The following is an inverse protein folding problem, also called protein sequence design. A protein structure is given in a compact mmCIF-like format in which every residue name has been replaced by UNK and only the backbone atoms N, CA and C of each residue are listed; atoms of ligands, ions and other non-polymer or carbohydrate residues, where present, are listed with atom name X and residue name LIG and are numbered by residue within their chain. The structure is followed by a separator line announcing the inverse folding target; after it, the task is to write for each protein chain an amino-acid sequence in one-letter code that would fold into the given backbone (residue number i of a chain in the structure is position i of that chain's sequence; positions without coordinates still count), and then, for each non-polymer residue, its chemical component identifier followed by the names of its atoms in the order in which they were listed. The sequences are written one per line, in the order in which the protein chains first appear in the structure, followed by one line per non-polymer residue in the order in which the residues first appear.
data_IF_787173332311
#
_entry.id   IF_787173332311
#
_cell.length_a   1.000
_cell.length_b   1.000
_cell.length_c   1.000
_cell.angle_alpha   90.00
_cell.angle_beta   90.00
_cell.angle_gamma   90.00
#
_symmetry.space_group_name_H-M   'P 1'
#
loop_
_entity.id
_entity.type
_entity.pdbx_description
1 polymer ?
#
# COMPACT_ATOMS: atom_id res chain seq x y z
N UNK A 1 -30.18 -14.88 -17.36
CA UNK A 1 -28.78 -13.90 -16.49
C UNK A 1 -29.13 -13.87 -15.22
N UNK A 2 -28.16 -14.33 -14.64
CA UNK A 2 -28.07 -14.57 -12.39
C UNK A 2 -27.32 -13.25 -12.57
N UNK A 3 -28.00 -12.87 -11.49
CA UNK A 3 -27.49 -11.55 -10.21
C UNK A 3 -26.50 -12.44 -9.42
N UNK A 4 -25.62 -11.97 -9.25
CA UNK A 4 -24.51 -12.48 -7.64
C UNK A 4 -24.92 -11.50 -6.76
N UNK A 5 -25.84 -12.40 -5.38
CA UNK A 5 -26.44 -11.78 -3.93
C UNK A 5 -25.17 -12.11 -3.34
N UNK A 6 -24.94 -10.89 -1.97
CA UNK A 6 -24.73 -11.56 -0.49
C UNK A 6 -26.21 -11.73 0.23
N UNK A 7 -26.31 -13.04 0.73
CA UNK A 7 -27.89 -13.29 1.22
C UNK A 7 -27.62 -13.05 2.86
N UNK A 8 -28.02 -12.18 4.09
CA UNK A 8 -27.96 -12.54 5.33
C UNK A 8 -28.96 -13.11 5.91
N UNK A 9 -28.65 -14.24 6.32
CA UNK A 9 -29.69 -15.06 6.92
C UNK A 9 -30.18 -14.99 8.20
N UNK A 10 -29.88 -13.55 8.86
CA UNK A 10 -29.68 -13.54 10.42
C UNK A 10 -31.53 -13.17 10.95
N UNK A 11 -32.10 -14.21 11.24
CA UNK A 11 -33.76 -14.03 11.54
C UNK A 11 -34.53 -14.67 9.92
N UNK A 12 -33.64 -15.22 9.15
CA UNK A 12 -34.70 -15.78 8.17
C UNK A 12 -35.25 -17.14 8.40
N UNK A 13 -36.61 -17.21 7.47
CA UNK A 13 -37.36 -18.69 8.48
C UNK A 13 -36.77 -19.58 6.99
N UNK A 14 -36.17 -20.01 7.49
CA UNK A 14 -35.41 -21.26 6.00
C UNK A 14 -35.68 -22.82 6.34
N UNK A 15 -36.33 -23.68 5.55
CA UNK A 15 -36.85 -24.94 5.54
C UNK A 15 -36.09 -25.85 5.07
N UNK A 16 -35.93 -26.86 5.17
CA UNK A 16 -34.87 -27.48 4.46
C UNK A 16 -35.73 -28.70 4.83
N UNK A 17 -35.23 -29.72 3.55
CA UNK A 17 -36.28 -31.07 3.26
C UNK A 17 -35.27 -32.49 2.70
N UNK A 18 -35.12 -33.18 3.88
CA UNK A 18 -34.56 -33.82 3.85
C UNK A 18 -33.54 -34.72 5.09
N UNK A 19 -33.33 -35.59 5.38
CA UNK A 19 -32.48 -35.84 6.60
C UNK A 19 -31.44 -36.72 6.69
N UNK A 20 -30.92 -36.63 5.64
CA UNK A 20 -29.41 -37.35 5.36
C UNK A 20 -27.99 -36.33 6.08
N UNK A 21 -27.22 -37.36 5.53
CA UNK A 21 -25.74 -36.04 5.60
C UNK A 21 -25.75 -34.85 5.27
N UNK A 22 -25.60 -34.36 3.54
CA UNK A 22 -26.16 -33.69 3.02
C UNK A 22 -27.07 -32.40 3.99
N UNK A 23 -28.09 -32.63 4.24
CA UNK A 23 -29.19 -31.83 4.35
C UNK A 23 -28.48 -31.22 6.11
N UNK A 24 -27.74 -32.32 6.93
CA UNK A 24 -26.93 -31.89 8.07
C UNK A 24 -26.15 -30.66 7.67
N UNK A 25 -25.11 -30.88 6.60
CA UNK A 25 -23.69 -29.88 6.65
C UNK A 25 -24.10 -28.67 6.32
N UNK A 26 -25.58 -28.90 5.95
CA UNK A 26 -26.58 -27.26 5.22
C UNK A 26 -26.64 -26.68 6.45
N UNK A 27 -27.96 -27.39 7.50
CA UNK A 27 -28.21 -26.95 8.28
C UNK A 27 -27.18 -25.99 9.47
N UNK A 28 -25.97 -27.20 9.75
CA UNK A 28 -25.41 -26.43 10.53
C UNK A 28 -24.49 -24.87 10.09
N UNK A 29 -24.63 -24.85 8.59
CA UNK A 29 -24.15 -23.90 7.86
C UNK A 29 -25.01 -22.53 8.21
N UNK A 30 -26.18 -22.87 7.85
CA UNK A 30 -27.17 -21.75 7.72
C UNK A 30 -27.34 -21.37 9.20
N UNK A 31 -27.46 -21.88 10.36
CA UNK A 31 -27.65 -22.25 11.83
C UNK A 31 -26.41 -21.30 12.69
N UNK A 32 -25.28 -21.61 11.86
CA UNK A 32 -24.03 -20.50 12.29
C UNK A 32 -24.23 -18.82 11.61
N UNK A 33 -25.07 -19.01 10.07
CA UNK A 33 -25.60 -17.58 10.09
C UNK A 33 -26.78 -17.20 10.28
N UNK A 34 -27.29 -17.93 11.32
CA UNK A 34 -28.20 -17.04 12.63
C UNK A 34 -29.64 -17.74 11.78
N UNK A 35 -29.83 -18.26 10.79
CA UNK A 35 -31.15 -18.59 10.27
C UNK A 35 -32.04 -19.29 11.23
N UNK A 36 -33.42 -18.94 11.02
CA UNK A 36 -34.47 -20.12 11.72
C UNK A 36 -35.12 -21.34 11.35
N UNK A 37 -34.32 -22.10 11.13
CA UNK A 37 -34.66 -23.48 10.85
C UNK A 37 -35.44 -24.30 10.71
N UNK A 38 -35.93 -25.04 10.09
CA UNK A 38 -36.98 -25.86 10.42
C UNK A 38 -36.73 -27.10 9.60
N UNK A 39 -36.60 -28.41 9.77
CA UNK A 39 -36.22 -29.28 8.86
C UNK A 39 -37.28 -30.88 9.11
N UNK A 40 -37.48 -31.11 7.97
CA UNK A 40 -38.86 -32.02 7.77
C UNK A 40 -37.67 -33.07 6.77
N UNK A 41 -38.04 -34.42 7.37
CA UNK A 41 -37.64 -35.56 6.67
C UNK A 41 -38.36 -36.88 6.88
N UNK A 42 -38.52 -37.83 6.43
CA UNK A 42 -39.33 -39.34 6.64
C UNK A 42 -38.48 -40.02 7.69
N UNK A 43 -37.21 -40.01 7.59
CA UNK A 43 -36.02 -40.31 8.53
C UNK A 43 -34.77 -39.31 8.67
N UNK A 44 -34.59 -39.34 9.40
CA UNK A 44 -33.57 -38.47 9.91
C UNK A 44 -32.06 -39.46 9.94
N UNK A 45 -30.40 -39.62 10.25
CA UNK A 45 -29.34 -39.91 10.15
C UNK A 45 -29.28 -39.11 11.72
N UNK A 46 -28.13 -40.19 12.25
CA UNK A 46 -28.08 -39.87 13.73
C UNK A 46 -27.48 -38.88 13.81
N UNK A 47 -26.56 -37.82 13.22
CA UNK A 47 -26.17 -36.63 12.69
C UNK A 47 -27.24 -35.19 13.52
N UNK A 48 -28.10 -35.54 13.58
CA UNK A 48 -29.36 -34.89 13.86
C UNK A 48 -30.05 -34.55 15.22
N UNK A 49 -29.54 -35.78 15.64
CA UNK A 49 -29.71 -36.25 17.67
C UNK A 49 -28.78 -34.79 18.09
N UNK A 50 -30.07 -33.96 19.00
CA UNK A 50 -29.48 -33.05 19.32
C UNK A 50 -29.18 -31.64 18.93
N UNK A 51 -29.87 -31.76 17.70
CA UNK A 51 -29.82 -30.59 16.57
C UNK A 51 -30.94 -29.27 17.31
N UNK A 52 -30.31 -27.81 17.41
CA UNK A 52 -30.92 -27.18 18.17
C UNK A 52 -32.09 -26.57 17.41
N UNK A 53 -32.16 -27.22 16.76
CA UNK A 53 -33.74 -26.00 15.64
C UNK A 53 -34.48 -27.98 15.54
N UNK A 54 -36.10 -27.15 14.82
CA UNK A 54 -36.91 -28.25 15.08
C UNK A 54 -36.69 -29.28 13.95
N UNK A 55 -36.68 -30.45 14.18
CA UNK A 55 -36.51 -31.63 13.24
C UNK A 55 -38.10 -32.40 13.04
N UNK A 56 -38.62 -32.55 12.31
CA UNK A 56 -40.13 -32.75 12.32
C UNK A 56 -39.71 -34.04 10.86
N UNK A 57 -40.63 -35.28 11.79
CA UNK A 57 -40.57 -36.55 11.05
C UNK A 57 -41.77 -36.62 10.18
N UNK A 58 -41.78 -36.01 8.90
CA UNK A 58 -43.06 -36.22 8.00
C UNK A 58 -43.01 -36.20 6.83
N UNK A 59 -43.39 -35.95 5.83
CA UNK A 59 -43.10 -36.06 4.25
C UNK A 59 -43.72 -34.57 4.21
N UNK A 60 -43.12 -34.40 2.93
CA UNK A 60 -43.16 -33.01 2.24
C UNK A 60 -44.06 -32.65 1.79
N UNK A 61 -45.02 -31.67 2.16
CA UNK A 61 -46.18 -30.89 1.28
C UNK A 61 -46.06 -29.43 1.44
N UNK A 62 -46.46 -28.55 -0.34
CA UNK A 62 -45.90 -27.13 -0.39
C UNK A 62 -46.84 -26.50 0.82
N UNK A 63 -47.70 -26.67 2.09
CA UNK A 63 -48.15 -25.59 3.03
C UNK A 63 -47.11 -25.69 3.80
N UNK A 64 -46.07 -26.44 4.31
CA UNK A 64 -45.04 -26.43 5.04
C UNK A 64 -44.27 -25.47 4.43
N UNK A 65 -44.66 -24.85 3.37
CA UNK A 65 -43.20 -23.57 2.94
C UNK A 65 -44.09 -22.37 3.13
N UNK A 66 -44.89 -22.10 4.12
CA UNK A 66 -45.83 -21.21 4.51
C UNK A 66 -45.10 -20.43 5.27
N UNK A 67 -44.85 -18.84 5.16
CA UNK A 67 -44.04 -18.11 5.62
C UNK A 67 -42.55 -18.22 5.93
N UNK A 68 -42.19 -18.91 5.10
CA UNK A 68 -40.29 -19.48 4.60
C UNK A 68 -40.19 -18.65 3.53
N UNK A 69 -38.77 -17.85 3.83
CA UNK A 69 -38.26 -17.31 2.45
C UNK A 69 -37.60 -18.07 1.87
N UNK A 70 -36.79 -19.13 2.47
CA UNK A 70 -35.96 -19.78 1.75
C UNK A 70 -36.36 -20.77 2.16
N UNK A 71 -36.25 -22.33 0.95
CA UNK A 71 -36.36 -24.04 0.95
C UNK A 71 -35.20 -24.06 0.31
N UNK A 72 -34.31 -25.25 0.71
CA UNK A 72 -33.58 -25.95 0.65
C UNK A 72 -33.81 -27.59 0.41
N UNK A 73 -33.99 -28.11 -1.22
CA UNK A 73 -34.10 -29.52 -0.87
C UNK A 73 -33.43 -30.42 -1.17
N UNK A 74 -33.23 -30.89 -0.52
CA UNK A 74 -31.81 -32.02 0.20
C UNK A 74 -31.99 -33.66 -0.44
N UNK A 75 -33.45 -33.90 -0.88
CA UNK A 75 -33.87 -35.33 -1.28
C UNK A 75 -33.07 -35.86 -2.14
N UNK A 76 -32.75 -37.56 -2.07
CA UNK A 76 -32.10 -38.03 -2.78
C UNK A 76 -32.26 -38.34 -4.02
N UNK A 77 -33.84 -37.93 -4.70
CA UNK A 77 -34.21 -37.98 -5.71
C UNK A 77 -34.19 -37.24 -6.54
N UNK A 78 -34.27 -37.22 -7.65
CA UNK A 78 -34.39 -36.00 -8.95
C UNK A 78 -35.86 -35.43 -8.63
N UNK A 79 -36.73 -35.93 -8.54
CA UNK A 79 -38.25 -35.43 -8.90
C UNK A 79 -38.72 -35.11 -7.60
N UNK A 80 -38.67 -35.29 -6.31
CA UNK A 80 -38.79 -34.50 -4.95
C UNK A 80 -38.60 -33.02 -5.36
N UNK A 81 -36.87 -33.22 -5.48
CA UNK A 81 -36.13 -31.71 -5.20
C UNK A 81 -37.17 -30.84 -6.64
N UNK A 82 -37.21 -31.57 -8.03
CA UNK A 82 -38.02 -30.38 -8.76
C UNK A 82 -39.19 -29.89 -8.36
N UNK A 83 -39.72 -31.11 -7.78
CA UNK A 83 -41.25 -30.68 -6.87
C UNK A 83 -41.11 -29.69 -6.09
N UNK A 84 -40.22 -29.84 -5.07
CA UNK A 84 -40.30 -28.78 -3.98
C UNK A 84 -39.66 -27.57 -4.61
N UNK A 85 -38.90 -27.03 -5.99
CA UNK A 85 -38.67 -26.07 -6.11
C UNK A 85 -39.33 -25.51 -7.05
N UNK A 86 -40.70 -26.18 -7.50
CA UNK A 86 -41.64 -25.85 -8.65
C UNK A 86 -42.39 -25.16 -7.84
N UNK A 87 -42.91 -25.49 -6.59
CA UNK A 87 -43.77 -25.25 -5.62
C UNK A 87 -43.12 -24.15 -4.93
N UNK A 88 -42.16 -24.24 -4.47
CA UNK A 88 -41.34 -22.93 -3.56
C UNK A 88 -41.39 -21.76 -5.22
N UNK A 89 -41.22 -21.97 -6.29
CA UNK A 89 -41.49 -21.20 -7.38
C UNK A 89 -42.81 -20.41 -7.25
N UNK A 90 -44.28 -21.54 -7.17
CA UNK A 90 -44.91 -21.03 -7.11
C UNK A 90 -45.40 -20.09 -6.30
N UNK A 91 -45.33 -20.39 -4.79
CA UNK A 91 -45.49 -19.70 -3.34
C UNK A 91 -44.40 -18.45 -3.55
N UNK A 92 -43.66 -17.52 -4.24
CA UNK A 92 -42.63 -16.97 -4.50
C UNK A 92 -41.42 -16.95 -3.50
N UNK A 93 -41.45 -18.10 -3.03
CA UNK A 93 -39.60 -18.27 -2.27
C UNK A 93 -38.65 -18.66 -2.71
N UNK A 94 -37.53 -18.45 -2.03
CA UNK A 94 -36.28 -19.03 -3.41
C UNK A 94 -35.79 -20.49 -3.09
N UNK A 95 -35.85 -21.27 -3.85
CA UNK A 95 -35.19 -22.38 -3.68
C UNK A 95 -33.81 -22.83 -3.62
N UNK A 96 -32.82 -23.40 -3.16
CA UNK A 96 -31.94 -24.56 -3.36
C UNK A 96 -32.13 -25.79 -3.68
N UNK A 97 -31.52 -26.17 -4.60
CA UNK A 97 -31.36 -27.48 -4.57
C UNK A 97 -29.97 -28.19 -4.23
N UNK A 98 -29.55 -29.74 -3.76
CA UNK A 98 -28.40 -30.21 -3.68
C UNK A 98 -28.89 -30.94 -5.55
N UNK A 99 -29.27 -31.50 -6.17
CA UNK A 99 -29.85 -31.82 -7.42
C UNK A 99 -29.58 -30.64 -8.47
N UNK A 100 -29.03 -31.16 -8.83
CA UNK A 100 -28.81 -30.46 -10.73
C UNK A 100 -29.93 -30.30 -11.06
N UNK A 101 -30.45 -29.25 -12.18
CA UNK A 101 -31.65 -29.04 -13.16
C UNK A 101 -32.82 -29.53 -12.21
N UNK A 102 -33.29 -29.06 -11.15
CA UNK A 102 -34.38 -28.84 -10.43
C UNK A 102 -35.41 -27.86 -10.44
N UNK A 103 -34.71 -26.68 -11.39
CA UNK A 103 -35.45 -25.52 -11.78
C UNK A 103 -35.52 -24.37 -10.39
N UNK A 104 -34.18 -24.65 -9.43
CA UNK A 104 -33.64 -23.92 -8.67
C UNK A 104 -33.60 -22.47 -8.41
N UNK A 105 -34.03 -21.65 -7.87
CA UNK A 105 -34.16 -20.24 -7.90
C UNK A 105 -32.66 -19.76 -7.42
N UNK A 106 -31.87 -20.22 -6.87
CA UNK A 106 -30.38 -19.84 -6.24
C UNK A 106 -30.11 -21.04 -6.18
N UNK A 107 -28.71 -20.80 -6.35
CA UNK A 107 -27.23 -21.09 -6.14
C UNK A 107 -25.96 -20.81 -5.74
N UNK A 108 -25.68 -22.05 -4.66
CA UNK A 108 -24.38 -21.69 -4.00
C UNK A 108 -22.73 -21.64 -4.74
N UNK A 109 -22.09 -20.47 -4.36
CA UNK A 109 -20.87 -20.34 -4.96
C UNK A 109 -19.70 -20.84 -3.82
N UNK A 110 -18.65 -20.95 -4.67
CA UNK A 110 -17.73 -21.54 -3.38
C UNK A 110 -17.66 -20.09 -2.74
N UNK A 111 -17.16 -20.01 -1.55
CA UNK A 111 -17.02 -18.92 -0.92
C UNK A 111 -15.86 -18.96 0.41
N UNK A 112 -15.08 -17.62 0.08
CA UNK A 112 -13.93 -17.06 1.13
C UNK A 112 -14.19 -16.32 1.88
N UNK A 113 -14.41 -16.52 3.20
CA UNK A 113 -14.30 -15.31 3.77
C UNK A 113 -13.70 -15.23 5.19
N UNK A 114 -13.61 -14.17 4.77
CA UNK A 114 -12.55 -13.23 6.34
C UNK A 114 -13.14 -12.41 7.02
N UNK A 115 -12.13 -11.77 8.18
CA UNK A 115 -12.85 -10.66 8.92
C UNK A 115 -12.87 -9.43 7.72
N UNK A 116 -11.96 -9.15 6.79
CA UNK A 116 -11.66 -8.02 5.55
C UNK A 116 -12.66 -7.85 4.61
N UNK A 117 -12.98 -8.92 3.86
CA UNK A 117 -13.50 -9.39 2.96
C UNK A 117 -14.43 -10.99 2.50
N UNK A 118 -15.08 -10.96 1.71
CA UNK A 118 -15.95 -12.08 1.09
C UNK A 118 -15.39 -12.03 -0.47
N UNK A 119 -15.24 -13.37 -0.94
CA UNK A 119 -14.75 -13.92 -2.69
C UNK A 119 -15.76 -15.03 -2.47
N UNK A 120 -16.08 -14.59 -3.77
CA UNK A 120 -17.37 -16.40 -4.15
C UNK A 120 -16.97 -16.23 -5.73
N UNK A 121 -16.91 -17.55 -6.28
CA UNK A 121 -16.79 -17.86 -7.49
C UNK A 121 -17.38 -19.00 -8.04
N UNK A 122 -18.08 -19.06 -9.13
CA UNK A 122 -18.64 -20.27 -9.17
C UNK A 122 -18.52 -20.76 -11.25
N UNK A 123 -18.54 -21.95 -11.55
CA UNK A 123 -18.84 -22.24 -12.71
C UNK A 123 -19.96 -22.34 -13.58
N UNK A 124 -20.58 -21.69 -13.07
CA UNK A 124 -22.45 -21.77 -13.58
C UNK A 124 -22.74 -23.65 -13.46
N UNK A 125 -22.46 -24.40 -13.12
CA UNK A 125 -22.27 -25.58 -12.56
C UNK A 125 -21.31 -26.51 -13.55
N UNK A 126 -20.69 -26.23 -14.02
CA UNK A 126 -19.65 -27.37 -14.91
C UNK A 126 -18.56 -27.84 -14.12
N UNK A 127 -18.07 -27.04 -13.41
CA UNK A 127 -17.18 -27.99 -12.44
C UNK A 127 -16.79 -27.09 -10.79
N UNK A 128 -17.63 -27.59 -9.90
CA UNK A 128 -17.04 -27.04 -8.54
C UNK A 128 -15.84 -26.93 -8.22
N UNK A 129 -15.07 -28.23 -8.53
CA UNK A 129 -13.78 -28.20 -8.08
C UNK A 129 -12.68 -27.06 -8.93
N UNK A 130 -12.91 -27.03 -9.97
CA UNK A 130 -12.38 -25.57 -10.67
C UNK A 130 -12.76 -24.55 -10.10
N UNK A 131 -14.17 -24.20 -9.59
CA UNK A 131 -14.64 -22.99 -8.87
C UNK A 131 -13.83 -22.68 -7.55
N UNK A 132 -13.48 -23.63 -6.48
CA UNK A 132 -12.68 -23.92 -5.41
C UNK A 132 -11.65 -23.42 -6.03
N UNK A 133 -10.71 -24.14 -6.91
CA UNK A 133 -9.17 -24.01 -7.10
C UNK A 133 -9.27 -22.43 -7.46
N UNK A 134 -9.94 -21.67 -8.62
CA UNK A 134 -9.97 -20.24 -9.03
C UNK A 134 -9.97 -19.23 -7.78
N UNK A 135 -11.02 -19.89 -6.62
CA UNK A 135 -10.91 -19.24 -5.40
C UNK A 135 -10.20 -19.06 -4.56
N UNK A 136 -9.37 -20.58 -4.49
CA UNK A 136 -8.13 -19.80 -4.12
C UNK A 136 -7.19 -19.34 -4.51
N UNK A 137 -6.88 -19.23 -5.77
CA UNK A 137 -6.28 -18.33 -6.12
C UNK A 137 -6.60 -17.03 -6.51
N UNK A 138 -7.95 -16.27 -6.08
CA UNK A 138 -7.66 -15.25 -5.98
C UNK A 138 -7.95 -14.79 -4.72
N UNK A 139 -8.00 -15.23 -3.48
CA UNK A 139 -7.78 -15.82 -2.06
C UNK A 139 -6.50 -15.18 -1.94
N UNK A 140 -5.32 -16.04 -2.60
CA UNK A 140 -3.49 -15.61 -2.19
C UNK A 140 -3.86 -14.36 -3.09
N UNK A 141 -4.34 -13.59 -4.04
CA UNK A 141 -3.93 -12.14 -4.16
C UNK A 141 -4.67 -11.38 -3.53
N UNK A 142 -5.73 -11.35 -3.32
CA UNK A 142 -6.49 -10.83 -2.50
C UNK A 142 -6.18 -10.39 -1.01
N UNK A 143 -5.43 -11.49 -0.16
CA UNK A 143 -5.00 -11.43 0.69
C UNK A 143 -3.35 -10.82 0.97
N UNK A 144 -2.69 -10.88 -0.05
CA UNK A 144 -1.63 -10.16 -0.45
C UNK A 144 -1.30 -8.99 -0.44
N UNK A 145 -2.73 -8.31 -1.50
CA UNK A 145 -2.57 -7.32 -1.91
C UNK A 145 -3.34 -5.99 -1.04
N UNK A 146 -4.22 -6.77 -0.30
CA UNK A 146 -5.52 -5.91 0.05
C UNK A 146 -6.15 -5.71 1.22
N UNK A 147 -5.84 -7.07 1.78
CA UNK A 147 -6.27 -7.57 3.10
C UNK A 147 -6.05 -6.80 4.65
N UNK A 148 -4.46 -6.45 4.71
CA UNK A 148 -4.34 -5.16 5.09
C UNK A 148 -4.73 -3.87 4.94
N UNK A 149 -4.88 -3.44 4.02
CA UNK A 149 -5.27 -2.22 3.22
C UNK A 149 -6.98 -2.27 3.58
N UNK A 150 -7.77 -2.92 3.27
CA UNK A 150 -9.02 -2.66 3.85
C UNK A 150 -9.20 -2.99 5.02
N UNK A 151 -8.08 -3.37 6.20
CA UNK A 151 -8.18 -3.05 7.36
C UNK A 151 -8.44 -2.03 7.63
N UNK A 152 -7.13 -1.13 7.37
CA UNK A 152 -6.74 0.53 7.39
C UNK A 152 -7.93 1.23 7.19
N UNK A 153 -8.42 0.74 5.67
CA UNK A 153 -9.56 1.87 5.64
C UNK A 153 -10.81 1.81 5.90
N UNK A 154 -11.07 0.55 6.65
CA UNK A 154 -12.44 0.30 7.44
C UNK A 154 -12.12 1.30 8.58
N UNK A 155 -10.86 1.75 9.97
CA UNK A 155 -10.88 1.69 10.87
C UNK A 155 -10.31 3.48 10.35
N UNK A 156 -10.07 3.66 9.57
CA UNK A 156 -10.40 5.38 8.95
C UNK A 156 -11.46 5.70 8.24
N UNK A 157 -12.97 4.74 8.21
CA UNK A 157 -13.95 5.09 7.46
C UNK A 157 -14.56 4.98 9.12
N UNK A 158 -14.69 4.44 10.11
CA UNK A 158 -15.11 4.61 10.94
C UNK A 158 -14.49 6.03 11.88
N UNK A 159 -13.69 6.13 11.84
CA UNK A 159 -13.26 7.53 12.39
C UNK A 159 -13.69 8.29 11.49
N UNK A 160 -13.41 8.92 10.10
CA UNK A 160 -14.08 9.48 9.18
C UNK A 160 -15.39 9.96 9.26
N UNK A 161 -15.98 8.90 9.80
CA UNK A 161 -17.94 9.11 10.04
C UNK A 161 -18.08 9.56 11.58
N UNK A 162 -17.41 9.68 12.14
CA UNK A 162 -17.22 9.84 13.79
C UNK A 162 -17.34 11.28 13.98
N UNK A 163 -15.68 11.78 13.03
CA UNK A 163 -15.13 13.19 13.45
C UNK A 163 -15.05 14.12 12.54
N UNK A 164 -15.53 13.68 11.27
CA UNK A 164 -15.95 14.37 9.83
C UNK A 164 -17.13 14.78 9.22
N UNK A 165 -17.48 16.17 9.01
CA UNK A 165 -19.09 16.39 8.55
C UNK A 165 -19.08 16.19 7.03
N UNK A 166 -20.35 15.18 7.47
CA UNK A 166 -21.03 14.70 6.40
C UNK A 166 -20.61 14.38 5.06
N UNK A 167 -21.01 16.58 4.51
CA UNK A 167 -20.28 17.32 3.16
C UNK A 167 -18.74 16.58 2.52
N UNK A 168 -18.01 16.46 3.69
CA UNK A 168 -16.41 16.15 3.00
C UNK A 168 -16.35 14.91 3.18
N UNK A 169 -16.98 14.10 3.81
CA UNK A 169 -17.08 12.29 3.78
C UNK A 169 -16.49 12.36 2.07
N UNK A 170 -17.02 11.97 1.65
CA UNK A 170 -17.30 11.12 -0.08
C UNK A 170 -16.07 11.75 -0.43
N UNK A 171 -15.38 12.86 -0.63
CA UNK A 171 -14.47 13.35 -1.38
C UNK A 171 -13.22 12.39 -0.08
N UNK A 172 -13.06 12.60 1.24
CA UNK A 172 -11.95 12.14 1.83
C UNK A 172 -11.77 10.59 1.43
N UNK A 173 -12.62 10.10 1.77
CA UNK A 173 -13.17 8.86 1.07
C UNK A 173 -12.48 8.21 -0.13
N UNK A 174 -12.64 8.83 -0.88
CA UNK A 174 -11.97 8.79 -2.82
C UNK A 174 -10.50 8.87 -2.58
N UNK A 175 -10.26 9.60 -1.99
CA UNK A 175 -8.52 10.36 -1.97
C UNK A 175 -7.89 9.06 -1.15
N UNK A 176 -8.55 8.52 0.26
CA UNK A 176 -7.70 7.49 0.98
C UNK A 176 -7.49 6.18 -0.07
N UNK A 177 -8.71 5.99 -1.01
CA UNK A 177 -8.68 4.89 -1.32
C UNK A 177 -7.88 4.49 -2.53
N UNK A 178 -6.91 5.83 -2.61
CA UNK A 178 -5.99 5.73 -3.94
C UNK A 178 -4.75 5.98 -3.64
N UNK A 179 -4.64 5.85 -2.15
CA UNK A 179 -3.34 6.22 -1.37
C UNK A 179 -2.58 4.83 -1.38
N UNK A 180 -1.29 4.29 -1.55
CA UNK A 180 -0.32 3.21 -0.89
C UNK A 180 -0.59 2.97 0.17
N UNK A 181 -0.06 1.20 0.27
CA UNK A 181 -0.08 1.02 2.05
C UNK A 181 0.10 1.25 3.14
N UNK A 182 1.50 2.12 2.48
CA UNK A 182 2.21 2.96 3.82
C UNK A 182 1.89 4.14 4.00
N UNK A 183 1.37 5.02 3.04
CA UNK A 183 0.59 6.50 3.07
C UNK A 183 -0.51 6.21 4.19
N UNK A 184 -1.37 4.76 4.46
CA UNK A 184 -2.54 4.79 4.41
C UNK A 184 -2.04 4.31 6.28
N UNK A 185 -0.88 4.02 6.42
CA UNK A 185 -0.02 3.40 7.40
C UNK A 185 -0.11 4.81 8.26
N UNK A 186 0.76 5.76 7.37
CA UNK A 186 1.12 7.11 8.00
C UNK A 186 0.07 7.94 8.45
N UNK A 187 -0.94 8.09 8.00
CA UNK A 187 -2.57 8.73 8.35
C UNK A 187 -2.44 8.04 9.94
N UNK A 188 -2.86 6.49 9.90
CA UNK A 188 -3.52 5.70 10.73
C UNK A 188 -2.28 6.32 11.84
N UNK A 189 -1.03 5.88 11.73
CA UNK A 189 -0.12 6.34 12.77
C UNK A 189 -0.36 7.69 13.39
N UNK A 190 -0.30 8.89 12.43
CA UNK A 190 -0.58 10.18 12.73
C UNK A 190 -1.65 10.45 13.54
N UNK A 191 -2.83 10.09 13.42
CA UNK A 191 -4.24 9.98 14.31
C UNK A 191 -4.23 9.36 15.89
N UNK A 192 -3.26 8.27 15.84
CA UNK A 192 -2.70 7.77 16.58
C UNK A 192 -2.17 8.91 17.59
N UNK A 193 -1.47 9.40 17.15
CA UNK A 193 -0.23 10.78 17.96
C UNK A 193 1.28 10.84 17.62
N UNK A 194 1.57 10.16 16.13
CA UNK A 194 2.65 10.08 16.03
C UNK A 194 2.85 11.03 15.38
N UNK A 195 4.31 11.89 15.27
CA UNK A 195 4.20 13.19 14.35
C UNK A 195 4.77 12.71 13.06
N UNK A 196 3.53 13.12 12.05
CA UNK A 196 3.78 13.36 10.47
C UNK A 196 4.91 13.90 9.87
N UNK A 197 5.91 13.21 9.38
CA UNK A 197 7.01 14.01 8.59
C UNK A 197 6.63 13.80 7.16
N UNK A 198 6.41 14.41 6.19
CA UNK A 198 6.77 14.47 4.74
C UNK A 198 8.17 14.57 4.08
N UNK A 199 8.98 13.82 3.78
CA UNK A 199 9.88 14.21 3.25
C UNK A 199 10.00 14.65 1.89
N UNK A 200 10.30 15.90 1.46
CA UNK A 200 10.10 16.22 0.07
C UNK A 200 10.76 16.27 -0.43
N UNK A 201 10.68 15.20 -1.90
CA UNK A 201 11.34 15.75 -3.23
C UNK A 201 10.92 16.62 -4.27
N UNK A 202 12.20 17.07 -5.33
CA UNK A 202 11.33 17.65 -6.17
C UNK A 202 10.54 16.71 -7.47
N UNK A 203 11.26 15.13 -7.52
CA UNK A 203 10.39 14.47 -8.38
C UNK A 203 11.43 13.70 -9.51
N UNK A 204 11.11 12.39 -9.75
CA UNK A 204 11.93 11.91 -10.43
C UNK A 204 10.65 10.66 -11.44
N UNK A 205 11.67 10.64 -12.54
CA UNK A 205 10.99 9.74 -13.53
C UNK A 205 10.40 8.68 -13.59
N UNK A 206 11.77 8.19 -13.33
CA UNK A 206 12.02 6.40 -12.82
C UNK A 206 11.44 6.17 -11.76
N UNK A 207 10.98 4.93 -11.76
CA UNK A 207 10.59 3.78 -9.97
C UNK A 207 11.76 3.93 -9.12
N UNK A 208 11.74 4.99 -7.64
CA UNK A 208 12.53 5.00 -6.83
C UNK A 208 11.93 4.25 -5.50
N UNK A 209 10.81 3.64 -5.35
CA UNK A 209 9.59 3.19 -4.39
C UNK A 209 10.31 2.24 -3.69
N UNK A 210 11.42 1.58 -4.02
CA UNK A 210 12.18 0.51 -2.89
C UNK A 210 12.90 1.84 -2.22
N UNK A 211 13.66 2.39 -2.41
CA UNK A 211 14.69 3.77 -2.10
C UNK A 211 13.61 3.98 -1.15
N UNK A 212 12.57 5.15 -1.45
CA UNK A 212 11.97 5.83 -0.41
C UNK A 212 11.36 5.19 0.51
N UNK A 213 11.25 3.79 0.43
CA UNK A 213 10.30 2.84 1.17
C UNK A 213 11.74 2.97 2.59
N UNK A 214 12.81 2.18 1.77
CA UNK A 214 13.79 2.06 2.60
C UNK A 214 13.87 3.19 3.57
N UNK A 215 14.29 4.68 2.84
CA UNK A 215 14.71 5.37 3.69
C UNK A 215 13.62 6.10 4.79
N UNK A 216 12.35 5.51 4.40
CA UNK A 216 11.39 6.52 5.40
C UNK A 216 11.61 5.09 6.70
N UNK A 217 11.71 4.16 6.81
CA UNK A 217 11.77 3.02 7.22
C UNK A 217 12.82 3.37 8.37
N UNK A 218 14.18 3.73 7.53
CA UNK A 218 15.20 4.05 8.40
C UNK A 218 14.76 5.05 9.48
N UNK A 219 14.40 6.21 9.23
CA UNK A 219 13.92 7.23 9.95
C UNK A 219 12.52 6.77 11.25
N UNK A 220 11.79 6.00 11.27
CA UNK A 220 11.11 5.54 11.87
C UNK A 220 11.35 4.75 12.85
N UNK A 221 12.52 3.62 12.74
CA UNK A 221 13.35 2.61 13.30
C UNK A 221 15.00 3.71 14.24
N UNK A 222 14.75 4.52 13.57
CA UNK A 222 15.33 5.75 14.52
C UNK A 222 14.45 6.59 15.36
N UNK A 223 13.81 6.81 15.10
CA UNK A 223 12.67 8.09 15.63
C UNK A 223 11.11 7.25 16.23
N UNK A 224 11.28 7.05 16.74
CA UNK A 224 9.92 6.06 17.19
C UNK A 224 8.60 6.80 17.10
N UNK A 225 8.57 7.66 17.66
CA UNK A 225 7.39 8.83 18.02
C UNK A 225 6.95 9.77 16.64
N UNK A 226 7.92 9.16 15.25
CA UNK A 226 7.39 10.08 14.15
C UNK A 226 6.74 8.32 13.40
N UNK A 227 6.27 9.11 11.81
CA UNK A 227 5.85 8.28 10.65
C UNK A 227 6.51 9.16 9.50
N UNK A 228 7.01 8.62 8.57
CA UNK A 228 7.40 9.28 7.57
C UNK A 228 6.64 9.28 6.65
N UNK A 229 6.78 9.99 5.35
CA UNK A 229 6.04 9.67 4.24
C UNK A 229 6.93 10.40 3.10
N UNK A 230 7.13 10.15 1.77
CA UNK A 230 7.70 10.29 0.86
C UNK A 230 6.15 11.17 -0.06
N UNK A 231 7.59 12.74 -0.29
CA UNK A 231 6.16 13.27 -1.00
C UNK A 231 6.83 14.04 -2.36
N UNK A 232 6.17 14.43 -3.55
CA UNK A 232 6.66 14.88 -4.52
C UNK A 232 5.93 16.30 -4.42
N UNK A 233 6.84 17.58 -4.71
CA UNK A 233 6.78 18.67 -5.25
C UNK A 233 5.57 18.78 -6.29
N UNK A 234 6.52 18.22 -7.28
CA UNK A 234 5.81 18.49 -9.08
C UNK A 234 4.95 17.12 -9.26
N UNK A 235 3.76 17.68 -9.89
CA UNK A 235 2.25 16.89 -10.30
C UNK A 235 2.34 16.35 -11.31
N UNK A 236 3.42 17.16 -12.43
CA UNK A 236 3.46 16.02 -13.66
C UNK A 236 4.61 15.07 -13.92
N UNK A 237 5.02 14.35 -12.63
CA UNK A 237 5.84 13.04 -12.61
C UNK A 237 4.86 11.88 -13.43
N UNK A 238 6.19 11.22 -14.16
CA UNK A 238 5.15 9.71 -14.86
C UNK A 238 5.16 8.41 -13.49
N UNK A 239 5.81 9.49 -11.86
CA UNK A 239 5.76 7.80 -11.47
C UNK A 239 5.02 8.40 -10.19
N UNK A 240 4.38 7.12 -9.58
CA UNK A 240 3.41 6.79 -8.83
C UNK A 240 4.16 6.65 -7.57
N UNK A 241 5.46 6.36 -7.60
CA UNK A 241 5.67 5.81 -5.94
C UNK A 241 5.70 6.92 -4.88
N UNK A 242 5.54 8.29 -5.07
CA UNK A 242 4.78 9.06 -3.93
C UNK A 242 4.36 10.20 -4.47
N UNK A 243 3.19 10.19 -3.23
CA UNK A 243 2.17 11.37 -3.99
C UNK A 243 2.47 12.78 -3.90
N UNK A 244 1.80 13.73 -4.28
CA UNK A 244 1.67 15.06 -4.63
C UNK A 244 1.70 15.99 -3.09
N UNK A 245 2.69 16.78 -2.82
CA UNK A 245 2.02 17.49 -1.33
C UNK A 245 1.63 18.19 -1.16
N UNK A 246 0.49 18.39 -2.43
CA UNK A 246 -0.77 19.25 -2.66
C UNK A 246 -1.90 18.30 -2.21
N UNK A 247 -1.72 16.79 -2.68
CA UNK A 247 -2.38 15.89 -2.23
C UNK A 247 -2.80 15.45 -0.28
N UNK A 248 -1.44 15.20 -0.28
CA UNK A 248 -1.03 15.28 1.03
C UNK A 248 -2.04 16.29 2.07
N UNK A 249 -1.96 17.39 1.46
CA UNK A 249 -2.12 18.67 2.60
C UNK A 249 -3.56 18.31 2.70
N UNK A 250 -4.26 18.44 1.67
CA UNK A 250 -5.55 18.11 1.22
C UNK A 250 -6.32 17.10 2.21
N UNK A 251 -5.94 15.96 2.10
CA UNK A 251 -6.07 14.75 3.43
C UNK A 251 -5.70 15.36 4.91
N UNK A 252 -4.43 15.46 5.31
CA UNK A 252 -4.21 15.65 6.71
C UNK A 252 -5.23 17.27 7.35
N UNK A 253 -5.32 18.25 6.16
CA UNK A 253 -6.02 18.77 6.66
C UNK A 253 -7.57 18.87 6.92
N UNK A 254 -7.89 17.83 6.43
CA UNK A 254 -9.31 17.18 6.21
C UNK A 254 -9.04 16.63 7.37
N UNK A 255 -8.14 15.73 8.16
CA UNK A 255 -8.34 15.14 9.30
C UNK A 255 -7.70 15.69 10.49
N UNK A 256 -7.63 16.75 10.28
CA UNK A 256 -6.83 17.59 11.21
C UNK A 256 -5.54 17.26 11.78
N UNK A 257 -4.44 16.45 10.67
CA UNK A 257 -3.55 16.27 11.14
C UNK A 257 -2.06 17.32 11.03
N UNK A 258 -1.57 17.64 12.59
CA UNK A 258 -0.27 18.32 12.21
C UNK A 258 0.94 17.55 11.38
N UNK A 259 1.42 18.12 10.22
CA UNK A 259 2.39 17.98 9.27
C UNK A 259 3.23 18.69 9.29
N UNK A 260 4.59 18.23 9.38
CA UNK A 260 6.14 19.01 8.86
C UNK A 260 6.97 18.52 7.64
N UNK A 261 6.60 19.26 6.83
CA UNK A 261 7.69 18.91 5.14
C UNK A 261 8.85 19.29 5.68
N UNK A 262 9.99 18.05 5.38
CA UNK A 262 11.38 18.06 5.36
C UNK A 262 11.81 18.21 4.10
N UNK A 263 12.27 19.39 3.77
CA UNK A 263 12.83 19.29 2.44
C UNK A 263 14.09 18.42 2.12
N UNK A 264 14.09 17.72 1.12
CA UNK A 264 15.23 17.04 0.50
C UNK A 264 15.78 18.03 -0.75
N UNK A 265 16.54 18.63 -0.60
CA UNK A 265 17.46 19.54 -1.27
C UNK A 265 18.59 20.58 -0.72
N UNK A 266 19.50 20.55 -1.76
CA UNK A 266 20.85 21.18 -1.01
C UNK A 266 21.10 22.66 -1.15
N UNK A 267 19.99 23.58 -1.77
CA UNK A 267 20.33 24.96 -1.52
C UNK A 267 18.93 25.51 -2.08
N UNK A 268 18.83 26.57 -1.57
CA UNK A 268 17.98 27.74 -1.59
C UNK A 268 17.26 28.08 -3.59
N UNK A 269 16.06 28.02 -3.69
CA UNK A 269 15.75 28.34 -4.85
C UNK A 269 14.23 27.85 -4.71
N UNK A 270 13.52 27.95 -6.06
CA UNK A 270 12.08 27.98 -6.52
C UNK A 270 11.18 27.04 -6.00
N UNK A 271 12.28 25.34 -5.80
CA UNK A 271 11.50 24.32 -4.97
C UNK A 271 11.16 25.01 -3.31
N UNK A 272 12.30 25.17 -2.46
CA UNK A 272 12.17 25.57 -1.33
C UNK A 272 11.25 26.75 -1.19
N UNK A 273 11.45 27.84 -1.65
CA UNK A 273 10.21 28.77 -1.72
C UNK A 273 8.87 28.69 -1.86
N UNK A 274 8.72 27.42 -2.53
CA UNK A 274 7.43 27.06 -2.92
C UNK A 274 7.07 25.92 -1.38
N UNK A 275 8.01 25.52 -0.94
CA UNK A 275 7.65 25.09 0.63
C UNK A 275 7.26 25.88 1.62
N UNK A 276 7.99 26.96 1.88
CA UNK A 276 8.01 27.97 2.37
C UNK A 276 6.97 29.00 2.33
N UNK A 277 6.03 28.92 0.84
CA UNK A 277 4.61 29.52 0.82
C UNK A 277 3.56 28.75 0.96
N UNK A 278 4.25 26.91 1.42
CA UNK A 278 3.08 26.44 1.77
C UNK A 278 2.54 26.44 3.83
N UNK A 279 3.57 26.91 4.51
CA UNK A 279 3.97 26.84 5.75
C UNK A 279 2.30 27.84 6.53
N UNK A 280 1.80 26.97 7.01
CA UNK A 280 0.51 27.41 7.74
C UNK A 280 0.25 27.05 9.11
N UNK A 281 -0.44 27.45 10.16
CA UNK A 281 -1.01 26.88 11.51
C UNK A 281 -0.54 25.54 11.69
N UNK A 282 -1.15 24.17 10.69
CA UNK A 282 -0.90 23.09 10.88
C UNK A 282 -0.16 22.48 10.02
N UNK A 283 0.78 23.15 9.76
CA UNK A 283 1.81 23.14 7.95
C UNK A 283 3.72 23.79 8.91
N UNK A 284 4.12 22.86 9.34
CA UNK A 284 5.44 23.60 9.22
C UNK A 284 6.35 22.47 8.19
N UNK A 285 7.38 23.48 8.26
CA UNK A 285 8.89 23.33 6.81
C UNK A 285 9.77 23.56 7.99
N UNK A 286 10.83 22.78 7.53
CA UNK A 286 11.93 22.44 8.15
C UNK A 286 12.68 23.24 7.30
N UNK A 287 13.81 24.04 7.76
CA UNK A 287 15.26 24.29 7.18
C UNK A 287 15.80 23.71 5.93
N UNK A 288 16.51 24.34 5.57
CA UNK A 288 17.25 22.96 4.21
C UNK A 288 18.50 23.13 5.64
N UNK A 289 18.83 21.69 5.19
CA UNK A 289 19.73 20.94 6.26
C UNK A 289 21.25 21.10 5.80
N UNK A 290 21.54 21.00 4.39
CA UNK A 290 23.23 21.37 4.33
C UNK A 290 23.36 22.82 3.95
N UNK A 291 23.44 23.78 5.18
CA UNK A 291 23.54 24.51 5.32
C UNK A 291 25.12 25.11 5.53
N UNK A 292 25.42 24.52 6.83
CA UNK A 292 26.53 24.35 8.01
C UNK A 292 27.43 23.64 6.80
N UNK A 293 28.68 24.52 6.88
CA UNK A 293 29.88 23.98 6.21
C UNK A 293 30.21 22.58 6.48
N UNK A 294 30.67 22.83 8.33
CA UNK A 294 31.27 21.72 8.95
C UNK A 294 30.39 20.76 9.26
N UNK A 295 29.32 20.91 8.91
CA UNK A 295 28.84 19.59 8.85
C UNK A 295 28.52 18.87 7.61
N UNK A 296 27.85 19.21 6.33
CA UNK A 296 27.94 18.90 5.06
C UNK A 296 29.66 18.10 4.68
N UNK A 297 31.09 18.84 5.51
CA UNK A 297 32.16 18.27 5.87
C UNK A 297 32.16 17.18 6.66
N UNK A 298 31.60 17.38 7.73
CA UNK A 298 31.57 15.88 8.42
C UNK A 298 30.93 14.81 7.48
N UNK A 299 29.62 14.71 7.20
CA UNK A 299 29.18 13.84 6.45
C UNK A 299 29.90 13.00 4.65
N UNK A 300 30.70 14.60 3.69
CA UNK A 300 31.65 14.16 3.09
C UNK A 300 33.07 13.31 3.58
N UNK A 301 33.34 13.47 4.39
CA UNK A 301 34.33 12.89 4.84
C UNK A 301 34.10 11.44 5.52
N UNK A 302 32.72 11.33 5.77
CA UNK A 302 32.62 9.90 6.47
C UNK A 302 32.15 9.06 4.93
N UNK A 303 31.53 9.46 3.81
CA UNK A 303 31.30 9.03 2.74
C UNK A 303 32.77 8.61 2.03
N UNK A 304 33.70 9.45 1.82
CA UNK A 304 35.19 9.12 1.73
C UNK A 304 35.64 7.86 2.19
N UNK A 305 36.02 8.21 3.62
CA UNK A 305 36.19 6.91 4.80
C UNK A 305 35.47 5.68 3.86
N UNK A 306 34.09 5.58 4.02
CA UNK A 306 33.56 4.40 3.79
C UNK A 306 33.50 4.10 2.49
N UNK A 307 33.59 4.85 1.57
CA UNK A 307 34.45 4.43 0.24
C UNK A 307 35.73 3.72 -0.26
N UNK A 308 36.68 3.35 0.88
CA UNK A 308 37.51 3.02 0.49
C UNK A 308 38.80 3.99 -0.15
N UNK A 309 38.38 4.89 -0.47
CA UNK A 309 39.20 5.59 -1.52
C UNK A 309 40.22 7.02 -0.40
N UNK A 310 41.36 7.32 -1.57
CA UNK A 310 42.19 8.16 -1.03
C UNK A 310 41.25 9.50 -0.41
N UNK A 311 40.72 9.82 -1.69
CA UNK A 311 39.95 10.93 -2.62
C UNK A 311 38.58 10.86 -3.01
N UNK A 312 37.58 12.23 -2.96
CA UNK A 312 36.61 12.12 -2.90
C UNK A 312 36.28 13.48 -3.98
N UNK A 313 35.67 13.16 -4.97
CA UNK A 313 35.19 14.01 -6.22
C UNK A 313 33.62 13.67 -6.70
N UNK A 314 33.00 15.27 -5.72
CA UNK A 314 31.65 15.39 -5.83
C UNK A 314 31.53 16.02 -6.59
N UNK A 315 30.16 15.37 -7.61
CA UNK A 315 29.32 15.95 -9.24
C UNK A 315 28.39 16.63 -7.92
N UNK A 316 28.24 18.12 -8.56
CA UNK A 316 26.38 18.68 -7.25
C UNK A 316 25.92 19.11 -8.84
N UNK A 317 24.32 19.50 -8.22
CA UNK A 317 23.26 20.08 -9.15
C UNK A 317 23.07 21.09 -8.71
N UNK A 318 23.79 21.98 -8.87
CA UNK A 318 23.41 23.67 -7.98
C UNK A 318 23.68 24.68 -8.66
N UNK A 319 23.67 25.69 -8.09
CA UNK A 319 23.58 27.30 -9.08
C UNK A 319 24.98 27.59 -8.97
N UNK A 320 25.85 27.47 -9.71
CA UNK A 320 27.60 27.14 -10.36
C UNK A 320 27.77 28.84 -9.64
N UNK A 321 26.87 29.75 -9.30
CA UNK A 321 27.33 30.82 -8.17
C UNK A 321 26.87 30.92 -6.67
N UNK A 322 25.94 29.98 -6.50
CA UNK A 322 25.04 29.78 -5.51
C UNK A 322 25.73 29.53 -3.98
N UNK A 323 25.21 29.77 -2.66
CA UNK A 323 25.97 29.64 -1.57
C UNK A 323 26.21 27.72 -1.51
N UNK A 324 25.98 27.17 -2.27
CA UNK A 324 26.01 25.55 -1.76
C UNK A 324 27.75 25.44 -2.86
N UNK A 325 27.55 26.28 -3.71
CA UNK A 325 28.93 26.50 -4.76
C UNK A 325 29.80 26.60 -3.42
N UNK A 326 29.60 28.12 -3.55
CA UNK A 326 30.85 28.63 -2.38
C UNK A 326 31.11 27.69 -1.21
N UNK A 327 30.41 27.17 -1.11
CA UNK A 327 30.67 26.03 0.62
C UNK A 327 31.24 25.20 0.02
N UNK A 328 31.18 24.38 -1.38
CA UNK A 328 31.69 23.42 -1.48
C UNK A 328 33.23 23.90 -1.82
N UNK A 329 33.49 24.99 -2.67
CA UNK A 329 34.26 25.91 -2.72
C UNK A 329 35.69 26.36 -1.63
N UNK A 330 34.73 26.13 -0.59
CA UNK A 330 35.48 26.47 0.59
C UNK A 330 36.05 25.45 0.82
N UNK A 331 35.06 23.87 1.18
CA UNK A 331 35.77 22.94 1.52
C UNK A 331 37.18 22.30 0.58
N UNK A 332 37.23 22.74 -0.78
CA UNK A 332 38.17 21.99 -1.80
C UNK A 332 39.54 22.96 -1.31
N UNK A 333 39.32 23.89 -0.54
CA UNK A 333 40.44 24.95 -0.19
C UNK A 333 41.12 24.58 1.03
N UNK A 334 40.24 23.89 1.97
CA UNK A 334 40.98 22.97 3.24
C UNK A 334 41.49 21.68 2.94
N UNK A 335 40.71 20.74 2.30
CA UNK A 335 40.98 19.43 2.63
C UNK A 335 41.54 18.79 0.50
N UNK A 336 42.75 18.75 0.81
CA UNK A 336 43.54 18.42 -0.04
C UNK A 336 42.81 17.14 -1.09
N UNK A 337 42.24 16.42 -0.41
CA UNK A 337 41.56 15.47 -0.76
C UNK A 337 40.33 15.33 -0.98
N UNK A 338 39.70 16.37 -1.65
CA UNK A 338 38.03 16.88 -1.63
C UNK A 338 38.15 17.53 -2.84
N UNK A 339 37.61 16.77 -4.23
CA UNK A 339 37.37 18.31 -5.11
C UNK A 339 36.01 17.78 -5.74
N UNK A 340 35.32 18.97 -5.91
CA UNK A 340 34.17 19.04 -6.16
C UNK A 340 33.84 19.75 -7.87
N UNK A 341 33.02 19.27 -8.62
CA UNK A 341 32.74 20.03 -9.75
C UNK A 341 31.34 19.95 -10.16
N UNK A 342 30.87 20.96 -10.57
CA UNK A 342 29.59 21.10 -11.24
C UNK A 342 29.30 20.45 -12.59
N UNK A 343 27.79 19.65 -12.47
CA UNK A 343 27.25 19.02 -13.92
C UNK A 343 28.12 19.06 -14.87
N UNK A 344 28.19 20.87 -15.25
CA UNK A 344 27.89 21.15 -16.58
C UNK A 344 29.32 21.21 -16.70
N UNK A 345 30.38 21.17 -16.05
CA UNK A 345 31.88 21.61 -15.98
C UNK A 345 32.50 20.06 -15.99
N UNK A 346 31.82 18.67 -16.31
CA UNK A 346 32.70 17.65 -15.78
C UNK A 346 33.63 16.75 -16.61
N UNK A 347 33.22 17.75 -18.12
CA UNK A 347 34.22 17.51 -19.32
C UNK A 347 35.22 17.81 -19.12
N UNK A 348 35.47 19.09 -18.95
CA UNK A 348 37.05 19.74 -18.49
C UNK A 348 37.52 19.76 -17.31
N UNK A 349 36.94 18.25 -16.45
CA UNK A 349 37.15 18.19 -15.31
C UNK A 349 39.19 17.71 -15.19
N UNK A 350 40.02 18.25 -14.74
CA UNK A 350 41.06 17.91 -14.17
C UNK A 350 41.27 18.11 -12.36
N UNK A 351 41.85 16.54 -12.38
CA UNK A 351 41.87 16.64 -10.76
C UNK A 351 43.48 16.75 -9.95
N UNK A 352 43.52 17.45 -9.13
CA UNK A 352 44.98 17.49 -9.05
C UNK A 352 45.59 16.49 -8.57
N UNK A 353 44.83 15.34 -8.18
CA UNK A 353 45.84 14.14 -7.95
C UNK A 353 46.02 13.23 -9.24
N UNK A 354 46.82 12.33 -8.93
CA UNK A 354 47.89 11.45 -10.12
C UNK A 354 48.10 10.00 -9.48
N UNK A 355 47.68 8.66 -10.32
CA UNK A 355 47.72 7.17 -9.59
C UNK A 355 46.63 7.45 -8.35
N UNK A 356 46.11 7.94 -8.01
CA UNK A 356 45.60 7.77 -6.42
C UNK A 356 43.91 7.24 -6.52
N UNK A 357 43.79 6.31 -5.72
CA UNK A 357 41.87 5.88 -5.87
C UNK A 357 40.99 7.24 -5.35
N UNK A 358 39.72 7.29 -6.42
CA UNK A 358 38.97 8.42 -6.00
C UNK A 358 37.53 7.86 -5.73
N UNK A 359 36.57 8.41 -5.29
CA UNK A 359 34.99 7.85 -5.15
C UNK A 359 34.26 8.98 -5.84
N UNK A 360 33.76 8.68 -7.02
CA UNK A 360 32.88 9.57 -7.33
C UNK A 360 31.54 9.77 -6.99
N UNK A 361 30.81 10.94 -6.22
CA UNK A 361 29.93 10.74 -5.56
C UNK A 361 29.16 11.88 -6.47
N UNK A 362 28.32 11.38 -7.59
CA UNK A 362 27.08 12.18 -7.66
C UNK A 362 25.66 12.66 -6.63
N UNK A 363 25.83 13.76 -6.15
CA UNK A 363 25.02 14.41 -5.18
C UNK A 363 23.47 14.50 -5.80
N UNK A 364 22.99 13.13 -5.65
CA UNK A 364 21.55 12.92 -5.81
C UNK A 364 20.81 12.60 -4.85
N UNK A 365 19.54 13.23 -4.54
CA UNK A 365 18.85 12.81 -3.22
C UNK A 365 18.10 11.42 -3.94
N UNK A 366 17.91 10.93 -5.10
CA UNK A 366 17.45 9.70 -5.34
C UNK A 366 18.07 9.74 -6.75
N UNK A 367 17.80 7.86 -7.21
CA UNK A 367 18.78 7.04 -8.03
C UNK A 367 17.43 7.78 -9.85
N UNK A 368 17.23 8.62 -10.21
CA UNK A 368 16.94 9.38 -11.49
C UNK A 368 17.69 9.13 -12.71
N UNK A 369 17.00 9.22 -13.97
CA UNK A 369 17.92 9.45 -15.16
C UNK A 369 19.10 10.45 -14.83
N UNK A 370 18.87 11.81 -14.21
CA UNK A 370 20.07 12.62 -14.03
C UNK A 370 21.40 12.03 -13.25
N UNK A 371 20.61 11.22 -12.28
CA UNK A 371 21.92 10.13 -11.55
C UNK A 371 22.57 9.31 -12.35
N UNK A 372 21.97 8.41 -13.14
CA UNK A 372 22.64 7.57 -14.06
C UNK A 372 23.54 8.24 -15.00
N UNK A 373 22.98 9.30 -15.79
CA UNK A 373 24.14 9.73 -16.93
C UNK A 373 25.40 10.21 -15.67
N UNK A 374 25.13 10.53 -14.92
CA UNK A 374 26.62 10.82 -14.00
C UNK A 374 27.34 9.82 -13.08
N UNK A 375 26.58 8.49 -12.77
CA UNK A 375 27.36 7.77 -12.22
C UNK A 375 27.23 6.15 -13.29
N UNK A 376 26.92 6.08 -14.55
CA UNK A 376 27.58 5.23 -14.88
C UNK A 376 28.89 5.24 -15.24
N UNK A 377 29.64 4.05 -15.31
CA UNK A 377 31.06 3.99 -15.10
C UNK A 377 31.26 4.12 -16.70
N UNK A 378 30.99 4.09 -17.87
CA UNK A 378 31.18 3.92 -19.02
C UNK A 378 31.29 6.02 -18.74
N UNK A 379 30.62 6.40 -18.24
CA UNK A 379 30.67 8.78 -18.80
C UNK A 379 31.65 8.89 -19.15
N UNK A 380 31.80 9.84 -20.11
CA UNK A 380 33.09 10.44 -20.67
C UNK A 380 33.89 10.96 -19.29
N UNK A 381 33.68 11.50 -18.13
CA UNK A 381 33.93 11.95 -17.03
C UNK A 381 35.06 10.72 -15.90
N UNK A 382 34.51 9.75 -16.47
CA UNK A 382 35.50 8.20 -15.86
C UNK A 382 36.16 8.04 -16.82
N UNK A 383 35.60 7.98 -17.84
CA UNK A 383 36.86 7.87 -19.28
C UNK A 383 38.21 9.07 -19.11
N UNK A 384 37.59 10.26 -19.15
CA UNK A 384 38.97 11.42 -18.59
C UNK A 384 39.37 10.78 -17.98
N UNK A 385 38.75 10.47 -16.50
CA UNK A 385 40.04 10.62 -15.18
C UNK A 385 40.67 8.91 -15.08
N UNK A 386 40.26 7.79 -16.04
CA UNK A 386 41.22 7.21 -16.03
C UNK A 386 42.41 7.41 -17.10
N UNK A 387 42.01 8.07 -18.06
CA UNK A 387 43.53 8.76 -18.82
C UNK A 387 44.30 9.84 -18.25
N UNK A 388 43.76 10.00 -16.86
CA UNK A 388 44.90 10.99 -16.20
C UNK A 388 45.52 9.83 -14.91
N UNK A 389 45.15 8.52 -15.44
CA UNK A 389 45.81 7.48 -14.45
C UNK A 389 44.58 7.56 -12.85
N UNK A 390 43.78 7.90 -12.80
CA UNK A 390 43.41 8.06 -11.46
C UNK A 390 42.54 6.25 -11.50
N UNK A 391 42.63 5.77 -10.02
CA UNK A 391 41.40 4.46 -10.20
C UNK A 391 40.31 5.15 -9.38
N UNK A 392 39.34 4.79 -10.29
CA UNK A 392 38.22 5.50 -10.15
C UNK A 392 36.95 4.32 -9.58
N UNK A 393 36.19 4.73 -8.76
CA UNK A 393 35.20 4.28 -8.08
C UNK A 393 34.19 4.91 -8.06
N UNK A 394 32.99 4.41 -8.47
CA UNK A 394 32.14 4.90 -8.76
C UNK A 394 30.75 5.22 -7.61
N UNK A 395 30.28 5.57 -6.38
CA UNK A 395 29.31 5.50 -5.47
C UNK A 395 28.08 4.91 -6.04
N UNK A 396 27.61 3.51 -6.27
CA UNK A 396 26.24 3.15 -7.05
C UNK A 396 24.97 3.46 -5.96
N UNK A 397 25.26 4.72 -5.55
CA UNK A 397 23.83 4.83 -4.05
C UNK A 397 23.83 6.29 -3.96
N UNK A 398 22.36 6.73 -4.19
CA UNK A 398 21.68 8.21 -3.60
C UNK A 398 22.62 8.65 -2.39
N UNK A 399 22.26 9.51 -1.89
CA UNK A 399 22.54 10.34 -0.51
C UNK A 399 21.73 9.59 0.09
N UNK A 400 20.15 9.57 -0.08
CA UNK A 400 19.21 8.76 1.16
C UNK A 400 19.90 7.86 0.96
N UNK A 401 20.61 6.51 0.23
CA UNK A 401 21.15 5.29 0.59
C UNK A 401 22.29 5.49 1.55
N UNK A 402 23.11 6.42 1.20
CA UNK A 402 24.31 6.67 1.76
C UNK A 402 24.19 6.49 3.23
N UNK A 403 24.66 5.54 4.29
CA UNK A 403 24.62 5.83 5.96
C UNK A 403 25.21 7.76 5.77
N UNK A 404 26.16 8.08 5.77
CA UNK A 404 26.26 9.15 6.21
C UNK A 404 25.50 10.01 6.02
N UNK A 405 24.66 10.24 4.69
CA UNK A 405 23.85 11.29 4.56
C UNK A 405 22.58 10.86 5.48
N UNK A 406 22.15 9.61 5.70
CA UNK A 406 21.34 9.10 6.62
C UNK A 406 21.02 9.54 7.49
N UNK A 407 22.40 9.08 8.60
CA UNK A 407 22.53 9.80 9.95
C UNK A 407 22.55 11.11 10.21
N UNK A 408 23.32 11.83 8.93
CA UNK A 408 22.83 13.25 9.03
C UNK A 408 21.57 14.31 8.68
N UNK A 409 20.28 13.23 7.91
CA UNK A 409 19.30 13.92 7.85
C UNK A 409 18.51 13.70 9.19
N UNK A 410 18.35 12.36 9.63
CA UNK A 410 17.50 11.86 10.45
C UNK A 410 17.95 12.50 11.96
N UNK A 411 19.35 12.83 11.98
CA UNK A 411 19.63 13.56 13.43
C UNK A 411 18.87 14.90 13.35
N UNK A 412 18.67 15.88 11.83
CA UNK A 412 18.17 16.82 11.85
C UNK A 412 16.83 17.34 11.58
N UNK A 413 15.92 15.98 11.65
CA UNK A 413 14.68 15.78 11.80
C UNK A 413 13.98 16.00 13.17
N UNK A 414 14.57 15.64 14.13
CA UNK A 414 14.40 16.65 16.24
C UNK A 414 13.43 18.10 15.71
#
# INVERSE_FOLDING_TARGET
MSLCVQLSLQGVAVLVIGGGRIAYRKCCQLEQEGAELVVIAKQFDACFQGAAYPCITDSYRPQQLQGKMLVLACCDDLISNRQICEDAKQAGIFAMSVRQNCGASMHALAVEETAEYVLAAGTKGASPLLARQMLKEMNAVVKKNYASRIAMLRKLRQYILQHIQKEERPQLLSRLVRLSQRDLYCIEQALQGKGLQLVCFHGVKEDVSQELENFCAAIEHRKTNLVAAAAFLFEGVSDTSAQPVAQWLQIVKSLHIPVTLVPMLFQNGRYYSRLLSIKSENVRVKPLMFQERSEVWQCLQEVRRESGCANLLVIYHSCVDGAFSELLQGLMKEDVHFHAVHEKQTMDCILPWREESVAILPMYMLRGSHYRKDSDGGSALVQSLQKQNCSVHVLQASCIELRAFQEFIIQKME
#
